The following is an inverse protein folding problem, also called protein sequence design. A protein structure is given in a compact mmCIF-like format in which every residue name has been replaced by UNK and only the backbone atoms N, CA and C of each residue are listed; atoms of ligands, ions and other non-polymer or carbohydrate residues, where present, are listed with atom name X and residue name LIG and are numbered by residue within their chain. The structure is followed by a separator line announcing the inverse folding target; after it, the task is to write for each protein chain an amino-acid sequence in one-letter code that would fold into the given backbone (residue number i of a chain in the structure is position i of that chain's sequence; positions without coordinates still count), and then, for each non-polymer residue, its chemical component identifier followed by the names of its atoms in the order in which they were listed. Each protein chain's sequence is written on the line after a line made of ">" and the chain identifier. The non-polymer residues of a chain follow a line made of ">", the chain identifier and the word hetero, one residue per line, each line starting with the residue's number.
data_IF_349674921771
#
_entry.id   IF_349674921771
#
_cell.length_a   1.000
_cell.length_b   1.000
_cell.length_c   1.000
_cell.angle_alpha   90.00
_cell.angle_beta   90.00
_cell.angle_gamma   90.00
#
_symmetry.space_group_name_H-M   'P 1'
#
loop_
_entity.id
_entity.type
_entity.pdbx_description
1 polymer ?
#
# COMPACT_ATOMS: atom_id res chain seq x y z
N UNK A 1 -8.09 -22.29 19.23
CA UNK A 1 -6.90 -21.56 18.36
C UNK A 1 -7.69 -22.06 17.18
N UNK A 2 -8.82 -20.80 17.02
CA UNK A 2 -9.34 -21.49 14.97
C UNK A 2 -8.32 -21.14 14.42
N UNK A 3 -9.03 -21.48 12.95
CA UNK A 3 -7.99 -20.89 12.08
C UNK A 3 -8.61 -19.51 11.28
N UNK A 4 -8.88 -18.52 11.69
CA UNK A 4 -9.73 -17.34 11.48
C UNK A 4 -8.42 -16.41 12.00
N UNK A 5 -7.58 -16.77 13.12
CA UNK A 5 -6.59 -15.84 13.18
C UNK A 5 -5.30 -15.94 12.60
N UNK A 6 -5.32 -16.55 11.73
CA UNK A 6 -3.99 -16.52 10.40
C UNK A 6 -4.31 -15.62 9.24
N UNK A 7 -5.45 -15.10 9.25
CA UNK A 7 -5.58 -14.15 8.24
C UNK A 7 -4.95 -12.33 7.92
N UNK A 8 -4.50 -12.63 9.06
CA UNK A 8 -4.08 -11.18 10.29
C UNK A 8 -2.63 -10.36 9.81
N UNK A 9 -3.09 -9.98 8.70
CA UNK A 9 -1.74 -8.72 8.29
C UNK A 9 -0.86 -9.61 7.36
N UNK A 10 -0.79 -9.43 5.91
CA UNK A 10 0.09 -9.78 5.01
C UNK A 10 0.72 -8.46 4.93
N UNK A 11 1.45 -8.08 5.63
CA UNK A 11 2.42 -6.59 5.60
C UNK A 11 3.83 -7.24 5.28
N UNK A 12 4.36 -6.93 4.26
CA UNK A 12 5.87 -6.71 4.04
C UNK A 12 6.03 -5.69 4.48
N UNK A 13 7.06 -5.76 5.36
CA UNK A 13 8.44 -4.89 6.17
C UNK A 13 9.02 -4.40 5.60
N UNK A 14 10.25 -3.26 5.55
CA UNK A 14 11.57 -3.06 5.25
C UNK A 14 12.58 -3.96 5.51
N UNK A 15 13.65 -4.19 5.13
CA UNK A 15 14.27 -5.64 5.46
C UNK A 15 15.51 -4.70 6.63
N UNK A 16 15.56 -3.17 6.26
CA UNK A 16 16.57 -2.84 7.10
C UNK A 16 15.62 -1.45 7.52
N UNK A 17 14.45 -1.82 8.19
CA UNK A 17 13.63 -0.59 8.93
C UNK A 17 14.32 -0.43 9.95
N UNK A 18 14.82 1.38 10.23
CA UNK A 18 15.40 1.78 11.34
C UNK A 18 17.40 1.74 11.41
N UNK A 19 17.89 1.11 10.40
CA UNK A 19 18.70 0.75 10.37
C UNK A 19 19.44 1.81 9.12
N UNK A 20 18.59 1.56 8.52
CA UNK A 20 18.84 1.99 6.93
C UNK A 20 18.95 4.01 7.21
N UNK A 21 20.42 4.10 7.33
CA UNK A 21 20.12 5.60 7.10
C UNK A 21 19.94 6.34 5.54
N UNK A 22 20.01 5.86 4.61
CA UNK A 22 19.15 6.23 3.45
C UNK A 22 17.53 6.18 3.24
N UNK A 23 17.19 5.38 3.82
CA UNK A 23 15.54 5.75 4.01
C UNK A 23 15.02 7.17 4.18
N UNK A 24 13.73 7.52 3.02
CA UNK A 24 13.77 9.11 3.52
C UNK A 24 12.70 8.94 4.43
N UNK A 25 12.10 7.39 5.01
CA UNK A 25 10.61 7.41 6.06
C UNK A 25 11.41 6.63 7.00
N UNK A 26 10.56 6.38 8.09
CA UNK A 26 10.96 5.54 9.18
C UNK A 26 10.00 4.32 9.00
N UNK A 27 10.18 2.88 8.39
CA UNK A 27 9.63 2.38 8.15
C UNK A 27 9.18 1.31 8.82
N UNK A 28 9.82 1.57 10.32
CA UNK A 28 9.00 1.20 11.59
C UNK A 28 7.89 1.67 11.93
N UNK A 29 7.60 3.00 11.75
CA UNK A 29 6.81 3.60 12.35
C UNK A 29 5.25 3.16 11.11
N UNK A 30 5.47 3.50 10.09
CA UNK A 30 4.95 2.89 9.39
C UNK A 30 3.58 1.40 8.94
N UNK A 31 5.00 0.56 9.32
CA UNK A 31 4.46 -0.76 9.51
C UNK A 31 3.27 -0.49 10.85
N UNK A 32 4.11 -0.24 11.83
CA UNK A 32 3.06 -0.17 13.41
C UNK A 32 1.82 0.93 13.25
N UNK A 33 2.03 1.85 12.40
CA UNK A 33 0.76 2.49 12.28
C UNK A 33 -0.41 1.49 11.18
N UNK A 34 0.15 1.05 10.52
CA UNK A 34 -0.83 0.46 9.43
C UNK A 34 -1.13 -0.92 10.51
N UNK A 35 -0.62 -1.74 11.13
CA UNK A 35 -0.84 -2.97 12.12
C UNK A 35 -1.84 -2.35 12.63
N UNK A 36 -1.47 -1.23 13.58
CA UNK A 36 -2.23 -0.72 14.72
C UNK A 36 -3.69 -0.18 13.82
N UNK A 37 -4.44 0.06 12.75
CA UNK A 37 -5.11 0.62 12.02
C UNK A 37 -6.01 -0.92 11.61
N UNK A 38 -5.38 -1.89 11.05
CA UNK A 38 -5.54 -3.06 10.22
C UNK A 38 -6.19 -4.24 11.40
N UNK A 39 -5.69 -3.99 12.81
CA UNK A 39 -6.33 -4.25 14.37
C UNK A 39 -7.61 -3.71 14.89
N UNK A 40 -7.47 -2.61 14.48
CA UNK A 40 -8.64 -1.58 15.04
C UNK A 40 -10.23 -2.16 14.41
N UNK A 41 -9.51 -2.10 12.41
CA UNK A 41 -10.93 -1.37 12.21
C UNK A 41 -11.42 -3.19 11.74
N UNK A 42 -12.45 -3.58 12.52
CA UNK A 42 -12.84 -4.61 12.13
C UNK A 42 -13.75 -5.26 10.66
N UNK A 43 -13.82 -4.05 9.98
CA UNK A 43 -14.38 -3.89 8.62
C UNK A 43 -13.29 -4.99 7.60
N UNK A 44 -12.31 -4.61 8.24
CA UNK A 44 -10.86 -4.59 7.62
C UNK A 44 -10.86 -6.72 7.84
N UNK A 45 -11.37 -7.29 8.57
CA UNK A 45 -11.33 -8.45 8.66
C UNK A 45 -11.76 -9.39 8.12
N UNK A 46 -12.29 -8.69 6.66
CA UNK A 46 -13.26 -9.25 6.10
C UNK A 46 -12.52 -9.05 4.68
N UNK A 47 -10.91 -8.72 4.79
CA UNK A 47 -10.35 -8.97 3.21
C UNK A 47 -9.61 -10.15 3.38
N UNK A 48 -9.17 -10.57 1.93
CA UNK A 48 -9.19 -12.29 1.41
C UNK A 48 -7.85 -12.25 1.85
N UNK A 49 -7.24 -13.91 2.32
CA UNK A 49 -6.20 -13.66 2.97
C UNK A 49 -4.95 -13.91 1.88
N UNK A 50 -5.39 -13.43 0.54
CA UNK A 50 -4.04 -13.48 -0.25
C UNK A 50 -4.77 -11.32 -0.54
N UNK A 51 -4.52 -10.58 -0.17
CA UNK A 51 -4.98 -9.03 0.38
C UNK A 51 -3.48 -9.08 1.11
N UNK A 52 -2.53 -8.12 0.38
CA UNK A 52 -1.52 -7.59 0.73
C UNK A 52 -0.99 -6.21 1.28
N UNK A 53 0.00 -5.98 2.08
CA UNK A 53 0.56 -4.40 1.53
C UNK A 53 2.15 -4.75 1.47
N UNK A 54 2.95 -3.67 0.82
CA UNK A 54 3.67 -3.83 1.29
C UNK A 54 4.16 -2.19 1.63
N UNK A 55 5.61 -2.24 2.46
CA UNK A 55 5.74 -0.70 3.00
C UNK A 55 7.05 -1.08 2.81
N UNK A 56 7.63 -0.39 1.93
CA UNK A 56 8.96 -0.18 1.29
C UNK A 56 9.24 1.66 1.83
N UNK A 57 10.43 1.28 2.86
CA UNK A 57 10.92 2.78 3.41
C UNK A 57 11.84 3.61 2.35
N UNK A 58 12.03 3.38 1.18
CA UNK A 58 12.32 3.93 0.53
C UNK A 58 14.29 3.86 0.32
N UNK A 59 14.51 2.85 1.14
CA UNK A 59 16.42 2.69 1.45
C UNK A 59 16.77 1.94 0.51
N UNK A 60 18.07 1.29 0.91
CA UNK A 60 19.14 0.61 0.20
C UNK A 60 18.47 -0.68 -0.63
N UNK A 61 17.73 -1.34 0.08
CA UNK A 61 17.05 -2.58 -0.13
C UNK A 61 15.67 -2.58 -0.49
N UNK A 62 15.28 -2.09 -2.06
CA UNK A 62 14.03 -1.81 -2.17
C UNK A 62 12.99 -3.26 -2.22
N UNK A 63 11.56 -3.02 -2.34
CA UNK A 63 10.39 -3.98 -2.38
C UNK A 63 10.15 -3.76 -3.33
N UNK A 64 10.39 -3.14 -4.44
CA UNK A 64 9.51 -2.89 -5.83
C UNK A 64 9.07 -3.88 -6.21
N UNK A 65 10.07 -5.14 -6.37
CA UNK A 65 9.47 -6.56 -6.87
C UNK A 65 8.32 -7.21 -6.22
N UNK A 66 8.41 -7.07 -5.25
CA UNK A 66 7.20 -8.03 -4.08
C UNK A 66 6.17 -7.44 -4.34
N UNK A 67 4.98 -8.32 -4.91
CA UNK A 67 3.45 -8.38 -5.18
C UNK A 67 2.76 -7.79 -3.93
N UNK A 68 1.86 -7.18 -4.28
CA UNK A 68 0.79 -6.20 -3.50
C UNK A 68 -0.07 -5.95 -3.74
N UNK A 69 -1.40 -5.46 -3.41
CA UNK A 69 -2.26 -5.12 -3.21
C UNK A 69 -2.50 -3.78 -3.36
N UNK A 70 -1.62 -3.39 -1.94
CA UNK A 70 -1.34 -2.00 -1.79
C UNK A 70 -0.23 -1.61 -1.62
N UNK A 71 0.70 -1.12 -2.50
CA UNK A 71 2.10 -0.60 -1.57
C UNK A 71 2.41 0.91 -1.19
N UNK A 72 3.21 0.78 -0.24
CA UNK A 72 3.42 2.48 -0.02
C UNK A 72 5.45 2.04 -0.18
N UNK A 73 5.87 3.46 -0.77
CA UNK A 73 7.26 3.85 -1.23
C UNK A 73 7.93 5.03 -0.50
N UNK A 74 8.10 5.03 0.28
CA UNK A 74 9.01 6.44 0.94
C UNK A 74 10.31 6.80 -0.87
N UNK A 75 9.67 8.14 -0.67
CA UNK A 75 9.98 9.25 -1.79
C UNK A 75 10.92 10.41 -1.10
N UNK A 76 11.68 10.60 -1.55
CA UNK A 76 11.91 12.39 -1.08
C UNK A 76 11.26 13.11 -2.20
N UNK A 77 10.59 14.21 -1.58
CA UNK A 77 9.74 14.98 -2.74
C UNK A 77 10.87 16.53 -2.66
N UNK A 78 10.54 17.33 -3.13
CA UNK A 78 10.86 19.21 -2.73
C UNK A 78 10.44 19.67 -1.71
N UNK A 79 9.09 18.87 -1.04
CA UNK A 79 8.38 18.87 0.03
C UNK A 79 8.49 18.37 1.17
N UNK A 80 9.43 17.65 1.40
CA UNK A 80 10.76 16.61 2.32
C UNK A 80 9.96 15.31 1.84
N UNK A 81 9.84 14.21 2.59
CA UNK A 81 9.79 12.70 2.33
C UNK A 81 8.09 12.18 2.70
N UNK A 82 7.72 11.72 1.66
CA UNK A 82 6.56 11.54 1.37
C UNK A 82 6.47 9.91 1.28
N UNK A 83 5.68 9.27 1.11
CA UNK A 83 4.86 8.12 0.56
C UNK A 83 4.23 7.98 -0.92
N UNK A 84 5.11 7.26 -1.88
CA UNK A 84 4.20 6.82 -3.07
C UNK A 84 3.42 5.80 -2.62
N UNK A 85 1.56 5.93 -3.35
CA UNK A 85 0.71 5.31 -3.14
C UNK A 85 0.48 4.33 -4.20
N UNK A 86 0.68 3.08 -4.55
CA UNK A 86 0.36 1.71 -5.71
C UNK A 86 -0.15 1.01 -5.31
N UNK A 87 -1.47 0.50 -6.40
CA UNK A 87 -2.40 -0.24 -6.36
C UNK A 87 -1.99 -1.24 -6.99
N UNK A 88 -2.37 -2.51 -7.17
CA UNK A 88 -2.70 -3.61 -7.63
C UNK A 88 -0.97 -4.66 -8.82
N UNK A 89 -0.23 -3.98 -8.02
CA UNK A 89 1.19 -4.83 -8.31
C UNK A 89 1.19 -5.98 -7.97
N UNK A 90 0.53 -6.82 -9.21
CA UNK A 90 0.99 -8.37 -9.24
C UNK A 90 2.54 -8.92 -10.03
N UNK A 91 3.13 -7.90 -10.60
CA UNK A 91 4.44 -8.05 -11.89
C UNK A 91 4.75 -6.51 -11.69
N UNK A 92 6.16 -7.03 -12.05
CA UNK A 92 7.01 -5.69 -12.19
C UNK A 92 6.01 -4.50 -13.10
N UNK A 93 6.02 -3.54 -12.59
CA UNK A 93 5.18 -2.35 -13.62
C UNK A 93 4.16 -2.52 -13.52
N UNK A 94 2.86 -3.18 -12.96
CA UNK A 94 1.81 -3.58 -13.30
C UNK A 94 1.26 -2.63 -12.15
N UNK A 95 1.62 -2.00 -10.98
CA UNK A 95 1.14 -1.36 -10.47
C UNK A 95 0.41 -0.10 -10.81
N UNK A 96 -0.86 0.39 -10.72
CA UNK A 96 -0.95 1.82 -10.72
C UNK A 96 -0.96 2.98 -9.34
N UNK A 97 0.34 3.79 -9.85
CA UNK A 97 0.02 5.14 -9.14
C UNK A 97 -0.88 5.92 -8.96
N UNK A 98 -1.54 6.26 -7.75
CA UNK A 98 -2.46 7.01 -7.15
C UNK A 98 -1.74 8.73 -6.70
N UNK A 99 -0.65 8.74 -6.55
CA UNK A 99 -0.21 9.53 -6.07
C UNK A 99 0.94 9.71 -4.91
N UNK A 100 1.45 10.63 -4.09
CA UNK A 100 2.09 10.62 -3.13
C UNK A 100 1.07 10.98 -1.96
N UNK A 101 1.25 10.49 -0.43
CA UNK A 101 0.67 10.86 0.42
C UNK A 101 1.93 11.37 2.09
N UNK A 102 1.30 12.07 2.82
CA UNK A 102 2.40 12.26 3.95
C UNK A 102 2.65 11.13 4.68
N UNK A 103 3.65 11.11 4.89
CA UNK A 103 3.80 9.19 6.07
C UNK A 103 2.90 9.11 6.94
N UNK A 104 1.97 9.99 7.54
CA UNK A 104 1.22 9.97 8.77
C UNK A 104 -0.34 9.31 8.17
N UNK A 105 -0.30 9.73 6.95
CA UNK A 105 -2.10 9.36 6.12
C UNK A 105 -2.10 7.97 6.06
N UNK A 106 -0.81 7.32 5.75
CA UNK A 106 -0.32 5.83 5.55
C UNK A 106 -1.15 4.94 5.84
N UNK A 107 -2.43 5.02 7.69
CA UNK A 107 -3.02 4.02 8.03
C UNK A 107 -4.74 4.67 7.23
N UNK A 108 -4.48 6.09 6.93
CA UNK A 108 -5.65 6.29 6.72
C UNK A 108 -6.05 6.07 5.21
N UNK A 109 -4.58 6.15 4.35
CA UNK A 109 -4.82 5.44 2.73
C UNK A 109 -4.92 3.91 2.93
N UNK A 110 -4.59 3.26 3.66
CA UNK A 110 -4.42 2.10 3.50
C UNK A 110 -6.32 1.91 3.75
N UNK A 111 -6.78 2.07 4.98
CA UNK A 111 -8.01 1.70 5.07
C UNK A 111 -8.96 2.37 3.88
N UNK A 112 -8.75 3.71 3.47
CA UNK A 112 -9.78 4.00 2.55
C UNK A 112 -9.55 2.93 1.20
N UNK A 113 -8.89 3.05 0.79
CA UNK A 113 -8.35 2.10 -0.59
C UNK A 113 -9.08 0.62 -0.21
N UNK A 114 -8.53 -0.25 1.02
CA UNK A 114 -9.28 -1.40 1.21
C UNK A 114 -10.50 -1.44 1.11
N UNK A 115 -11.29 -0.88 1.99
CA UNK A 115 -12.70 -0.08 2.05
C UNK A 115 -13.31 -0.34 0.74
N UNK A 116 -12.88 0.73 -0.08
CA UNK A 116 -13.54 0.60 -1.90
C UNK A 116 -12.72 -0.62 -2.71
N UNK A 117 -12.17 -1.80 -2.20
CA UNK A 117 -11.73 -2.86 -2.26
C UNK A 117 -12.83 -3.94 -1.80
N UNK A 118 -13.32 -3.93 -0.51
CA UNK A 118 -14.50 -4.58 -0.31
C UNK A 118 -15.62 -4.25 -0.52
N UNK A 119 -16.30 -3.05 -0.84
CA UNK A 119 -17.25 -2.86 -1.32
C UNK A 119 -17.37 -3.03 -3.08
N UNK A 120 -15.94 -3.17 -3.42
CA UNK A 120 -16.05 -3.19 -4.88
C UNK A 120 -16.53 -4.65 -5.09
N UNK A 121 -15.40 -5.91 -4.08
CA UNK A 121 -15.35 -7.10 -3.99
C UNK A 121 -16.80 -7.49 -3.58
N UNK A 122 -17.57 -6.85 -3.30
CA UNK A 122 -18.87 -7.27 -2.77
C UNK A 122 -19.80 -7.19 -3.88
N UNK A 123 -20.21 -6.29 -4.61
CA UNK A 123 -20.79 -5.92 -5.74
C UNK A 123 -20.41 -7.21 -6.74
N UNK A 124 -19.34 -8.02 -6.71
CA UNK A 124 -19.33 -8.88 -7.72
C UNK A 124 -19.69 -10.30 -6.97
N UNK A 125 -20.21 -11.26 -8.33
CA UNK A 125 -20.64 -12.63 -8.10
C UNK A 125 -19.49 -13.70 -7.56
N UNK A 126 -18.40 -13.52 -8.43
CA UNK A 126 -16.50 -14.49 -8.24
C UNK A 126 -16.11 -13.99 -7.33
N UNK A 127 -16.03 -12.32 -6.53
CA UNK A 127 -15.88 -12.19 -5.20
C UNK A 127 -13.93 -12.30 -5.45
N UNK A 128 -13.28 -11.62 -5.98
CA UNK A 128 -11.89 -11.73 -6.30
C UNK A 128 -11.26 -11.35 -5.22
N UNK A 129 -10.09 -11.96 -5.02
CA UNK A 129 -9.34 -12.21 -3.52
C UNK A 129 -7.74 -11.24 -3.37
N UNK A 130 -8.09 -10.49 -5.13
CA UNK A 130 -6.70 -9.12 -5.36
C UNK A 130 -7.26 -8.22 -5.87
N UNK A 131 -6.64 -7.48 -5.64
CA UNK A 131 -7.10 -5.89 -5.98
C UNK A 131 -6.56 -5.50 -7.68
N UNK A 132 -5.64 -6.42 -8.13
CA UNK A 132 -5.85 -6.27 -9.38
C UNK A 132 -6.86 -6.71 -10.55
N UNK A 133 -7.68 -7.85 -9.62
CA UNK A 133 -8.60 -8.15 -10.50
C UNK A 133 -10.00 -7.29 -10.67
N UNK A 134 -10.13 -6.53 -9.25
CA UNK A 134 -11.22 -5.52 -9.08
C UNK A 134 -10.38 -4.37 -10.20
N UNK A 135 -9.21 -3.78 -10.40
CA UNK A 135 -8.76 -2.60 -11.53
C UNK A 135 -9.35 -2.78 -12.77
N UNK A 136 -9.05 -4.51 -13.06
CA UNK A 136 -9.34 -5.00 -14.77
C UNK A 136 -10.55 -4.43 -14.63
N UNK A 137 -11.59 -4.70 -14.06
CA UNK A 137 -13.40 -4.08 -14.24
C UNK A 137 -13.53 -2.59 -14.07
N UNK A 138 -13.16 -1.92 -12.79
CA UNK A 138 -13.78 -0.92 -12.37
C UNK A 138 -13.02 0.09 -12.95
N UNK A 139 -11.81 -0.23 -13.43
CA UNK A 139 -10.54 1.13 -13.54
C UNK A 139 -10.07 1.61 -11.91
N UNK A 140 -9.11 2.94 -11.62
CA UNK A 140 -8.67 3.45 -10.68
C UNK A 140 -9.73 4.08 -10.48
N UNK A 141 -10.41 5.05 -10.36
CA UNK A 141 -11.43 6.20 -10.28
C UNK A 141 -12.06 6.06 -8.85
N UNK A 142 -12.46 5.05 -8.17
CA UNK A 142 -13.00 4.59 -7.06
C UNK A 142 -12.06 4.83 -5.59
N UNK A 143 -10.99 4.14 -6.06
CA UNK A 143 -9.83 4.30 -5.18
C UNK A 143 -9.14 5.64 -5.51
N UNK A 144 -8.67 6.16 -6.70
CA UNK A 144 -8.10 7.31 -6.34
C UNK A 144 -9.16 8.56 -5.98
N UNK A 145 -10.60 8.27 -5.94
CA UNK A 145 -11.22 9.24 -5.32
C UNK A 145 -11.30 9.23 -3.97
N UNK A 146 -10.79 7.98 -3.03
CA UNK A 146 -11.23 8.18 -2.11
C UNK A 146 -9.86 8.22 -1.06
N UNK A 147 -8.97 8.41 -1.60
CA UNK A 147 -7.52 9.07 -1.04
C UNK A 147 -7.12 10.52 -1.79
N UNK A 148 -8.61 11.03 -2.55
CA UNK A 148 -8.32 12.26 -3.17
C UNK A 148 -7.98 13.66 -2.25
N UNK A 149 -8.49 13.59 -0.56
CA UNK A 149 -8.36 14.51 0.13
C UNK A 149 -6.64 14.35 0.85
N UNK A 150 -5.99 13.18 0.67
CA UNK A 150 -4.92 12.69 1.34
C UNK A 150 -3.63 13.17 -0.03
N UNK A 151 -3.96 12.88 -1.17
CA UNK A 151 -2.79 12.38 -2.29
C UNK A 151 -2.44 13.93 -2.86
N UNK A 152 -1.45 14.00 -2.98
CA UNK A 152 -0.78 15.32 -3.84
C UNK A 152 -0.31 14.13 -5.13
N UNK A 153 0.50 14.88 -6.33
CA UNK A 153 0.27 14.40 -7.71
C UNK A 153 2.11 13.98 -7.30
N UNK A 154 2.20 12.43 -7.81
CA UNK A 154 3.61 12.36 -7.74
C UNK A 154 4.41 12.82 -8.20
N UNK A 155 5.71 13.02 -7.84
CA UNK A 155 6.84 13.67 -8.66
C UNK A 155 7.19 13.02 -10.08
N UNK A 156 7.13 14.36 -11.05
CA UNK A 156 7.23 14.08 -12.43
C UNK A 156 8.77 13.44 -12.70
N UNK A 157 9.41 12.62 -11.68
CA UNK A 157 10.84 11.84 -12.31
C UNK A 157 10.47 10.83 -10.43
N UNK A 158 10.28 9.35 -10.30
CA UNK A 158 11.13 8.93 -9.64
C UNK A 158 12.66 8.84 -10.17
N UNK A 159 13.21 9.44 -9.52
CA UNK A 159 14.89 9.39 -9.56
C UNK A 159 14.48 7.58 -8.39
N UNK A 160 14.56 6.49 -9.46
CA UNK A 160 14.56 5.69 -9.31
C UNK A 160 16.20 5.53 -9.42
N UNK A 161 17.16 5.42 -8.10
CA UNK A 161 18.35 5.25 -8.48
C UNK A 161 18.36 4.01 -9.05
N UNK A 162 18.36 3.99 -10.36
CA UNK A 162 18.35 2.30 -10.74
C UNK A 162 19.61 1.76 -10.19
N UNK A 163 19.40 0.43 -10.01
CA UNK A 163 19.60 -0.54 -9.25
C UNK A 163 21.66 -0.52 -9.78
N UNK A 164 22.15 -0.48 -8.02
CA UNK A 164 24.14 -0.14 -8.43
C UNK A 164 23.94 -1.32 -7.33
#
# INVERSE_FOLDING_TARGET
>A
MTPDTEAIRNIVAPPLAGLDRTAPTDGRALVAALESRLRAERALWALPGKFGYVVDDGGALSLAHATADIRFQGVMTATGPRLLVEIGGTEPASAVVLGTIAPEAIADAAEAIARVFLDERAATTDRPRRLASILARTGTAPFAAAVAQLVEPAPCSPTIAALR
#
